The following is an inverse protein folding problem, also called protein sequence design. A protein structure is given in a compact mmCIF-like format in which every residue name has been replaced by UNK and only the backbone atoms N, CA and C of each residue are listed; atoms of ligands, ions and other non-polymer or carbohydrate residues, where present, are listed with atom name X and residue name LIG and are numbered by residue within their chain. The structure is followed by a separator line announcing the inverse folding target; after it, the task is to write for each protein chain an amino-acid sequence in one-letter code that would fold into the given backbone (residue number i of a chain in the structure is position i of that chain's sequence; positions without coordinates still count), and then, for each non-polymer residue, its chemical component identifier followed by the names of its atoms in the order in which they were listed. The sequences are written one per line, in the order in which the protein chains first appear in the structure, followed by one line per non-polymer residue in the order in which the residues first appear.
data_IF_152636938578
#
_entry.id   IF_152636938578
#
_cell.length_a   1.000
_cell.length_b   1.000
_cell.length_c   1.000
_cell.angle_alpha   90.00
_cell.angle_beta   90.00
_cell.angle_gamma   90.00
#
_symmetry.space_group_name_H-M   'P 1'
#
loop_
_entity.id
_entity.type
_entity.pdbx_description
1 polymer ?
#
# COMPACT_ATOMS: atom_id res chain seq x y z
N UNK A 1 23.43 10.69 5.57
CA UNK A 1 24.07 9.77 6.59
C UNK A 1 22.39 8.93 6.89
N UNK A 2 22.73 7.58 7.21
CA UNK A 2 21.82 6.99 8.14
C UNK A 2 21.52 7.46 9.46
N UNK A 3 20.19 7.57 9.82
CA UNK A 3 19.90 8.21 11.03
C UNK A 3 19.16 6.88 11.64
N UNK A 4 20.05 6.55 12.64
CA UNK A 4 18.98 5.23 13.55
C UNK A 4 18.75 6.19 14.93
N UNK A 5 16.80 5.11 14.69
CA UNK A 5 15.88 6.02 15.66
C UNK A 5 15.44 4.39 16.59
N UNK A 6 15.78 4.61 18.02
CA UNK A 6 15.26 3.46 18.68
C UNK A 6 13.90 3.84 19.36
N UNK A 7 12.67 2.80 19.45
CA UNK A 7 11.86 3.44 19.92
C UNK A 7 11.60 2.30 20.67
N UNK A 8 11.48 2.80 22.53
CA UNK A 8 11.23 2.01 23.75
C UNK A 8 9.82 2.33 24.22
N UNK A 9 9.51 0.88 24.89
CA UNK A 9 8.43 1.10 25.37
C UNK A 9 6.99 0.93 24.73
N UNK A 10 7.10 0.20 23.34
CA UNK A 10 5.66 0.52 22.26
C UNK A 10 4.75 -0.45 22.98
N UNK A 11 3.13 0.47 22.88
CA UNK A 11 2.60 -1.05 23.26
C UNK A 11 2.49 -2.01 22.63
N UNK A 12 2.48 -3.29 23.19
CA UNK A 12 2.30 -4.64 22.64
C UNK A 12 0.94 -4.20 21.04
N UNK A 13 -0.09 -4.23 21.56
CA UNK A 13 -0.51 -3.94 20.39
C UNK A 13 0.00 -3.17 18.87
N UNK A 14 0.72 -1.99 19.19
CA UNK A 14 1.54 -1.50 18.60
C UNK A 14 2.70 -2.80 17.19
N UNK A 15 3.31 -3.33 18.23
CA UNK A 15 4.17 -4.11 17.81
C UNK A 15 3.70 -5.21 16.96
N UNK A 16 2.54 -5.80 17.51
CA UNK A 16 2.11 -6.99 17.24
C UNK A 16 1.18 -6.48 15.46
N UNK A 17 0.84 -5.75 15.72
CA UNK A 17 0.09 -4.88 14.20
C UNK A 17 1.76 -4.71 13.47
N UNK A 18 2.38 -4.16 13.54
CA UNK A 18 3.55 -4.08 12.94
C UNK A 18 3.86 -5.48 12.59
N UNK A 19 4.39 -6.31 13.19
CA UNK A 19 4.90 -7.51 13.21
C UNK A 19 3.70 -8.67 11.64
N UNK A 20 2.49 -8.27 11.69
CA UNK A 20 1.60 -8.97 11.35
C UNK A 20 1.61 -8.11 10.14
N UNK A 21 2.00 -6.68 9.92
CA UNK A 21 2.23 -5.75 8.32
C UNK A 21 3.09 -6.09 7.53
N UNK A 22 4.13 -6.49 8.33
CA UNK A 22 5.65 -7.10 7.85
C UNK A 22 5.97 -8.28 7.33
N UNK A 23 4.98 -9.17 8.21
CA UNK A 23 5.09 -10.22 7.34
C UNK A 23 3.99 -10.52 6.27
N UNK A 24 2.63 -9.96 6.30
CA UNK A 24 1.47 -9.53 5.01
C UNK A 24 2.92 -8.90 3.53
N UNK A 25 3.47 -8.18 3.93
CA UNK A 25 4.41 -6.93 3.10
C UNK A 25 5.65 -7.88 2.55
N UNK A 26 5.80 -8.84 3.33
CA UNK A 26 6.87 -9.97 3.01
C UNK A 26 8.48 -9.19 3.57
N UNK A 27 8.10 -8.54 4.37
CA UNK A 27 9.55 -7.19 5.14
C UNK A 27 9.98 -6.91 6.06
N UNK A 28 10.96 -6.97 6.50
CA UNK A 28 11.36 -7.23 7.61
C UNK A 28 10.92 -5.46 8.90
N UNK A 29 11.27 -6.36 9.57
CA UNK A 29 10.59 -5.24 11.32
C UNK A 29 10.79 -3.47 10.88
N UNK A 30 12.38 -3.72 10.23
CA UNK A 30 12.96 -2.28 10.67
C UNK A 30 12.20 -1.39 9.06
N UNK A 31 12.29 -2.27 7.80
CA UNK A 31 11.59 -1.99 6.91
C UNK A 31 9.93 -1.70 6.81
N UNK A 32 9.30 -2.24 7.73
CA UNK A 32 7.88 -1.90 7.86
C UNK A 32 8.18 -0.72 8.33
N UNK A 33 8.51 -0.89 9.57
CA UNK A 33 8.51 0.68 10.47
C UNK A 33 8.79 1.83 9.44
N UNK A 34 10.04 1.66 9.14
CA UNK A 34 10.38 3.05 7.99
C UNK A 34 9.31 3.25 6.92
N UNK A 35 8.60 2.55 6.91
CA UNK A 35 7.55 2.55 5.33
C UNK A 35 6.16 3.36 6.36
N UNK A 36 6.23 2.61 7.26
CA UNK A 36 5.13 3.33 8.34
C UNK A 36 4.60 4.60 8.60
N UNK A 37 6.60 5.06 9.13
CA UNK A 37 6.95 6.46 9.40
C UNK A 37 6.91 6.96 8.17
N UNK A 38 7.51 7.19 6.76
CA UNK A 38 7.36 7.44 5.71
C UNK A 38 5.16 8.07 5.26
N UNK A 39 4.59 6.90 5.28
CA UNK A 39 3.39 7.31 5.05
C UNK A 39 2.69 8.41 6.44
N UNK A 40 3.45 7.92 7.66
CA UNK A 40 2.44 9.20 8.52
C UNK A 40 2.99 10.38 8.67
N UNK A 41 4.41 10.53 8.56
CA UNK A 41 4.92 11.61 8.36
C UNK A 41 5.60 12.24 7.14
N UNK A 42 6.18 11.85 6.09
CA UNK A 42 5.82 12.60 4.48
C UNK A 42 4.57 12.77 4.59
N UNK A 43 3.91 13.85 3.76
CA UNK A 43 2.66 14.19 3.40
C UNK A 43 2.54 13.22 2.02
N UNK A 44 1.37 12.44 2.21
CA UNK A 44 1.16 11.64 0.32
C UNK A 44 0.57 12.43 -0.23
N UNK A 45 1.72 13.85 -0.63
CA UNK A 45 1.63 14.34 -1.96
C UNK A 45 2.47 13.51 -2.73
N UNK A 46 1.83 11.93 -3.01
CA UNK A 46 1.92 12.10 -5.05
C UNK A 46 1.41 12.87 -5.39
N UNK A 47 2.59 13.40 -6.15
CA UNK A 47 2.56 15.04 -6.78
C UNK A 47 1.15 14.30 -7.60
N UNK A 48 0.20 15.63 -8.01
CA UNK A 48 -0.96 15.21 -8.78
C UNK A 48 -0.88 14.74 -10.35
N UNK A 49 0.40 15.14 -10.88
CA UNK A 49 1.06 14.36 -11.62
C UNK A 49 1.57 13.11 -11.72
N UNK A 50 2.28 13.01 -10.59
CA UNK A 50 2.72 11.03 -10.30
C UNK A 50 1.45 10.32 -10.33
N UNK A 51 0.23 10.53 -9.61
CA UNK A 51 -0.76 10.21 -9.45
C UNK A 51 -1.79 9.86 -10.60
N UNK A 52 -1.50 10.82 -11.44
CA UNK A 52 -1.57 10.68 -13.17
C UNK A 52 -0.90 9.90 -14.07
N UNK A 53 0.24 9.70 -13.56
CA UNK A 53 1.59 8.82 -14.82
C UNK A 53 0.82 7.72 -14.33
N UNK A 54 0.99 7.47 -12.74
CA UNK A 54 0.43 6.03 -12.55
C UNK A 54 -1.26 5.38 -12.84
N UNK A 55 -1.90 6.38 -13.45
CA UNK A 55 -2.88 6.07 -13.52
C UNK A 55 -2.55 5.84 -15.06
N UNK A 56 -2.56 6.46 -15.89
CA UNK A 56 -1.82 6.18 -17.24
C UNK A 56 -1.28 5.19 -17.66
N UNK A 57 -0.28 4.75 -16.82
CA UNK A 57 0.12 3.45 -16.92
C UNK A 57 -0.70 2.24 -16.49
N UNK A 58 -1.29 2.36 -15.65
CA UNK A 58 -2.19 1.20 -15.19
C UNK A 58 -3.15 1.27 -16.40
N UNK A 59 -3.96 2.02 -16.77
CA UNK A 59 -4.85 2.52 -17.85
C UNK A 59 -4.41 1.53 -18.78
N UNK A 60 -3.04 1.83 -19.78
CA UNK A 60 -2.16 1.81 -20.74
C UNK A 60 -1.75 -0.32 -20.70
N UNK A 61 -1.66 -0.72 -19.47
CA UNK A 61 -1.54 -1.92 -19.15
C UNK A 61 -2.83 -2.96 -19.12
N UNK A 62 -4.16 -2.24 -19.26
CA UNK A 62 -5.47 -2.86 -19.35
C UNK A 62 -5.69 -3.06 -21.07
N UNK A 63 -5.81 -4.44 -21.65
CA UNK A 63 -6.59 -4.85 -22.37
C UNK A 63 -7.70 -3.33 -23.21
N UNK A 64 -7.64 -2.93 -24.03
CA UNK A 64 -8.23 -1.89 -24.90
C UNK A 64 -9.94 -2.65 -24.63
N UNK A 65 -10.60 -2.11 -23.88
CA UNK A 65 -11.86 -2.66 -23.94
C UNK A 65 -12.95 -2.30 -23.62
N UNK A 66 -13.98 -2.15 -23.78
CA UNK A 66 -15.28 -1.59 -22.45
C UNK A 66 -15.51 -1.85 -21.35
N UNK A 67 -14.84 -1.80 -20.41
CA UNK A 67 -15.06 -2.12 -18.63
C UNK A 67 -16.37 -1.35 -18.53
N UNK A 68 -17.68 -2.47 -18.88
CA UNK A 68 -19.35 -1.98 -18.33
C UNK A 68 -19.38 -2.78 -16.86
N UNK A 69 -20.17 -1.47 -16.41
CA UNK A 69 -20.37 -1.47 -14.65
C UNK A 69 -20.44 -3.13 -14.29
N UNK A 70 -21.57 -3.70 -15.52
CA UNK A 70 -22.28 -4.54 -15.18
C UNK A 70 -21.05 -6.13 -14.72
N UNK A 71 -20.05 -5.90 -16.03
CA UNK A 71 -19.40 -7.03 -16.45
C UNK A 71 -18.60 -7.05 -14.71
N UNK A 72 -17.82 -5.67 -14.36
CA UNK A 72 -17.49 -5.43 -13.10
C UNK A 72 -18.10 -6.38 -12.43
N UNK A 73 -19.64 -6.28 -12.01
CA UNK A 73 -20.04 -6.61 -10.93
C UNK A 73 -20.42 -7.85 -11.32
N UNK A 74 -20.61 -8.74 -11.97
CA UNK A 74 -20.43 -10.20 -12.09
C UNK A 74 -19.07 -10.51 -11.72
N UNK A 75 -17.97 -10.25 -12.22
CA UNK A 75 -16.63 -11.07 -12.33
C UNK A 75 -16.53 -10.51 -10.53
N UNK A 76 -16.80 -9.08 -9.69
CA UNK A 76 -17.01 -8.88 -8.39
C UNK A 76 -17.35 -10.71 -7.66
N UNK A 77 -18.49 -10.95 -8.14
CA UNK A 77 -19.47 -11.95 -7.42
C UNK A 77 -18.94 -13.49 -7.66
N UNK A 78 -18.31 -13.42 -8.20
CA UNK A 78 -17.84 -14.97 -8.43
C UNK A 78 -16.61 -15.19 -7.88
N UNK A 79 -15.84 -14.63 -7.00
CA UNK A 79 -14.99 -14.92 -5.99
C UNK A 79 -15.43 -15.17 -4.81
N UNK A 80 -16.49 -14.62 -4.19
CA UNK A 80 -17.37 -14.76 -3.55
C UNK A 80 -17.85 -15.60 -3.19
N UNK A 81 -17.04 -17.17 -2.96
CA UNK A 81 -17.78 -18.47 -2.36
C UNK A 81 -17.33 -18.15 -0.81
#
# INVERSE_FOLDING_TARGET
MPTTLTLKNIPDAVYDRLKLSAEAHRRSMNSEAIVCLEAALLPAKVAPNERLARARELRAALPKGKFRARDIDALKREGRQ
#
